data_IF_939648085533
#
_entry.id   IF_939648085533
#
_cell.length_a   1.000
_cell.length_b   1.000
_cell.length_c   1.000
_cell.angle_alpha   90.00
_cell.angle_beta   90.00
_cell.angle_gamma   90.00
#
_symmetry.space_group_name_H-M   'P 1'
#
loop_
_entity.id
_entity.type
_entity.pdbx_description
1 polymer ?
#
# COMPACT_ATOMS: atom_id res chain seq x y z
N UNK A 1 -11.45 9.74 -13.88
CA UNK A 1 -10.94 10.32 -12.54
C UNK A 1 -10.31 9.26 -12.02
N UNK A 2 -8.61 10.40 -12.19
CA UNK A 2 -8.11 8.69 -11.31
C UNK A 2 -8.49 9.38 -9.43
N UNK A 3 -8.95 8.10 -8.98
CA UNK A 3 -9.49 8.05 -7.74
C UNK A 3 -7.75 7.44 -6.73
N UNK A 4 -7.23 8.63 -6.24
CA UNK A 4 -6.36 7.95 -5.50
C UNK A 4 -7.22 7.85 -3.83
N UNK A 5 -6.38 6.69 -3.35
CA UNK A 5 -6.57 6.24 -2.26
C UNK A 5 -5.39 6.28 -1.16
N UNK A 6 -6.32 6.53 0.10
CA UNK A 6 -5.17 6.75 1.33
C UNK A 6 -5.24 5.41 2.62
N UNK A 7 -4.22 4.96 2.70
CA UNK A 7 -3.79 4.12 4.15
C UNK A 7 -3.00 4.95 5.07
N UNK A 8 -3.53 4.02 6.05
CA UNK A 8 -2.67 4.97 7.67
C UNK A 8 -2.50 3.79 8.32
N UNK A 9 -0.83 3.70 9.12
CA UNK A 9 -0.72 2.76 10.02
C UNK A 9 -0.52 3.01 11.49
N UNK A 10 -1.29 3.28 12.02
CA UNK A 10 -1.55 3.66 13.56
C UNK A 10 -0.62 2.97 14.94
N UNK A 11 0.33 3.30 15.38
CA UNK A 11 0.51 2.49 17.12
C UNK A 11 -1.19 2.70 17.76
N UNK A 12 -1.27 1.89 18.46
CA UNK A 12 -2.86 1.49 19.06
C UNK A 12 -2.20 2.17 20.55
N UNK A 13 -0.99 2.23 20.90
CA UNK A 13 -0.54 3.36 22.34
C UNK A 13 -0.12 4.53 21.93
N UNK A 14 -0.16 5.23 20.79
CA UNK A 14 -0.05 6.59 20.54
C UNK A 14 -1.21 6.71 19.13
N UNK A 15 -2.51 6.80 19.49
CA UNK A 15 -3.19 7.20 18.34
C UNK A 15 -3.45 7.94 17.91
N UNK A 16 -2.79 9.50 18.39
CA UNK A 16 -3.07 10.70 17.79
C UNK A 16 -2.37 11.06 17.05
N UNK A 17 -1.70 10.26 16.04
CA UNK A 17 -1.65 10.65 14.92
C UNK A 17 -0.87 9.02 14.26
N UNK A 18 -0.75 8.95 13.19
CA UNK A 18 -0.53 8.00 11.72
C UNK A 18 1.41 7.73 12.47
N UNK A 19 1.74 6.42 12.58
CA UNK A 19 2.79 6.60 12.45
C UNK A 19 2.90 6.72 10.91
N UNK A 20 3.01 6.37 9.70
CA UNK A 20 2.64 6.23 8.57
C UNK A 20 1.49 6.52 7.62
N UNK A 21 1.12 7.39 6.53
CA UNK A 21 0.66 7.59 5.43
C UNK A 21 1.08 7.01 4.34
N UNK A 22 -0.01 6.17 3.87
CA UNK A 22 0.05 5.18 1.88
C UNK A 22 -0.64 6.17 0.96
N UNK A 23 -0.27 6.02 -0.12
CA UNK A 23 -1.10 6.75 -1.51
C UNK A 23 -1.41 5.29 -2.30
N UNK A 24 -1.72 5.43 -2.84
CA UNK A 24 -1.99 4.68 -4.24
C UNK A 24 -3.18 5.48 -5.24
N UNK A 25 -2.39 5.44 -6.47
CA UNK A 25 -3.35 5.85 -7.77
C UNK A 25 -4.32 4.80 -8.07
N UNK A 26 -4.73 4.24 -7.60
CA UNK A 26 -5.80 3.08 -7.40
C UNK A 26 -7.00 2.87 -6.24
N UNK A 27 -7.84 2.79 -6.19
CA UNK A 27 -8.79 2.28 -5.33
C UNK A 27 -8.33 1.22 -4.73
N UNK A 28 -8.06 1.48 -3.46
CA UNK A 28 -7.42 -0.35 -2.06
C UNK A 28 -8.73 -0.78 -1.91
N UNK A 29 -8.98 -2.26 -2.10
CA UNK A 29 -9.59 -2.94 -1.90
C UNK A 29 -9.40 -3.87 -0.93
N UNK A 30 -8.24 -4.48 -0.89
CA UNK A 30 -7.36 -5.42 0.35
C UNK A 30 -6.42 -4.92 0.58
N UNK A 31 -6.32 -5.56 1.55
CA UNK A 31 -4.56 -5.29 2.22
C UNK A 31 -4.04 -6.30 3.33
N UNK A 32 -3.14 -6.98 3.05
CA UNK A 32 -2.38 -7.91 4.20
C UNK A 32 -1.33 -7.33 4.01
N UNK A 33 -0.18 -7.76 5.32
CA UNK A 33 0.95 -7.01 6.38
C UNK A 33 1.54 -8.20 6.57
N UNK A 34 2.52 -7.79 6.03
CA UNK A 34 3.82 -8.89 6.98
C UNK A 34 4.82 -7.40 8.09
N UNK A 35 6.14 -8.19 8.60
CA UNK A 35 6.68 -7.26 9.44
C UNK A 35 6.98 -6.01 9.23
N UNK A 36 7.80 -6.14 7.88
CA UNK A 36 8.00 -4.60 7.05
C UNK A 36 7.31 -4.78 5.75
N UNK A 37 6.07 -5.21 4.74
CA UNK A 37 5.73 -4.96 3.95
C UNK A 37 4.06 -4.99 4.04
N UNK A 38 3.93 -3.94 3.32
CA UNK A 38 2.24 -4.48 3.28
C UNK A 38 2.05 -4.50 1.99
N UNK A 39 1.14 -5.24 1.30
CA UNK A 39 0.51 -5.64 -0.04
C UNK A 39 -1.07 -5.20 0.55
N UNK A 40 -1.22 -4.65 -0.89
CA UNK A 40 -2.66 -4.20 -1.54
C UNK A 40 -3.14 -4.59 -3.15
N UNK A 41 -4.52 -4.85 -2.74
CA UNK A 41 -4.70 -5.14 -3.95
C UNK A 41 -5.74 -4.47 -4.40
N UNK A 42 -5.88 -3.70 -5.93
CA UNK A 42 -6.69 -2.61 -6.25
C UNK A 42 -8.08 -3.17 -7.01
N UNK A 43 -8.70 -2.43 -7.25
CA UNK A 43 -9.95 -2.00 -8.20
C UNK A 43 -9.80 -2.36 -9.90
N UNK A 44 -8.51 -1.38 -10.11
CA UNK A 44 -8.01 -1.66 -11.57
C UNK A 44 -7.40 -3.05 -11.72
N UNK A 45 -7.21 -3.94 -10.68
CA UNK A 45 -6.34 -5.08 -10.98
C UNK A 45 -5.05 -5.27 -10.59
N UNK A 46 -4.36 -4.13 -10.31
CA UNK A 46 -3.44 -3.61 -9.71
C UNK A 46 -2.96 -4.57 -8.29
N UNK A 47 -1.75 -5.09 -7.98
CA UNK A 47 -1.16 -5.22 -6.94
C UNK A 47 0.18 -4.33 -6.45
N UNK A 48 0.05 -3.78 -5.33
CA UNK A 48 0.83 -2.53 -5.13
C UNK A 48 1.40 -3.02 -3.69
N UNK A 49 2.72 -2.99 -3.39
CA UNK A 49 4.06 -2.85 -2.25
C UNK A 49 4.46 -1.93 -1.76
N UNK A 50 4.06 -1.60 -0.58
CA UNK A 50 4.29 -0.98 0.76
C UNK A 50 5.69 -1.45 1.41
N UNK A 51 7.01 -0.75 1.54
CA UNK A 51 7.79 -1.58 2.56
C UNK A 51 7.83 -0.21 3.51
N UNK A 52 7.52 -0.81 4.56
CA UNK A 52 7.66 0.08 5.96
C UNK A 52 8.86 0.52 6.69
N UNK A 53 9.95 -0.26 6.28
CA UNK A 53 11.28 -0.12 6.38
C UNK A 53 11.76 1.33 5.66
N UNK A 54 11.49 1.76 4.67
CA UNK A 54 11.85 2.98 3.97
C UNK A 54 11.89 4.07 4.64
N UNK A 55 12.68 4.59 4.48
CA UNK A 55 12.71 5.96 5.37
C UNK A 55 11.48 6.78 4.84
N UNK A 56 10.87 7.70 5.29
CA UNK A 56 9.82 8.72 5.09
C UNK A 56 10.19 9.78 4.65
N UNK A 57 10.05 9.88 3.19
CA UNK A 57 11.00 10.63 2.40
C UNK A 57 10.84 12.31 2.51
N UNK A 58 9.90 13.28 3.76
CA UNK A 58 9.56 14.01 4.15
C UNK A 58 9.34 14.00 5.44
N UNK A 59 10.07 13.83 6.22
CA UNK A 59 9.80 13.97 8.01
C UNK A 59 10.77 15.15 8.10
N UNK A 60 10.73 16.78 7.98
CA UNK A 60 11.10 17.41 8.81
C UNK A 60 9.89 18.28 10.17
N UNK A 61 10.43 18.82 11.06
CA UNK A 61 9.29 18.89 11.75
C UNK A 61 8.38 20.44 11.76
N UNK A 62 8.22 20.68 10.99
CA UNK A 62 7.11 21.87 10.44
C UNK A 62 6.30 21.22 9.46
N UNK A 63 6.23 20.59 8.37
CA UNK A 63 5.71 20.05 7.58
C UNK A 63 4.53 18.83 8.00
N UNK A 64 3.77 19.19 7.25
CA UNK A 64 2.25 18.10 7.13
C UNK A 64 3.03 16.80 6.73
N UNK A 65 2.42 15.40 7.10
CA UNK A 65 2.77 14.21 7.20
C UNK A 65 2.81 13.86 5.36
N UNK A 66 3.53 13.61 4.68
CA UNK A 66 3.09 13.12 3.23
C UNK A 66 2.74 12.13 2.88
N UNK A 67 2.21 11.19 2.36
CA UNK A 67 1.33 9.60 2.28
C UNK A 67 2.90 9.19 1.13
N UNK A 68 3.37 8.09 1.47
CA UNK A 68 4.31 7.44 0.48
C UNK A 68 3.83 6.83 -0.40
N UNK A 69 3.54 7.19 -1.73
CA UNK A 69 3.59 5.70 -2.96
C UNK A 69 4.16 4.32 -2.32
N UNK A 70 3.56 3.88 -3.31
CA UNK A 70 4.25 2.20 -3.14
C UNK A 70 5.66 1.79 -3.38
N UNK A 71 6.44 1.05 -3.19
CA UNK A 71 7.85 0.65 -3.20
C UNK A 71 7.76 0.02 -4.74
N UNK A 72 6.34 -0.40 -5.14
CA UNK A 72 6.26 -1.46 -6.02
C UNK A 72 4.83 -1.83 -6.40
N UNK A 73 4.38 -1.65 -7.80
CA UNK A 73 2.89 -2.01 -8.62
C UNK A 73 2.83 -2.49 -9.85
N UNK A 74 2.15 -3.52 -9.92
CA UNK A 74 1.98 -3.79 -11.30
C UNK A 74 1.59 -3.10 -12.40
N UNK A 75 0.43 -2.19 -11.96
CA UNK A 75 -0.09 -1.11 -13.23
C UNK A 75 0.45 -0.80 -14.17
N UNK A 76 1.52 -1.16 -14.27
CA UNK A 76 1.90 -1.17 -15.71
C UNK A 76 2.96 -2.30 -16.64
N UNK A 77 3.10 -3.38 -15.44
CA UNK A 77 4.02 -4.60 -16.48
C UNK A 77 2.90 -5.11 -17.60
N UNK A 78 3.27 -5.31 -18.65
CA UNK A 78 3.00 -5.38 -19.55
C UNK A 78 3.18 -6.78 -20.02
N UNK A 79 2.51 -7.33 -18.85
CA UNK A 79 2.64 -9.26 -19.47
C UNK A 79 1.05 -9.43 -20.36
N UNK A 80 1.43 -10.72 -21.19
CA UNK A 80 0.22 -10.51 -22.00
C UNK A 80 -0.94 -11.23 -21.25
N UNK A 81 -1.16 -11.36 -19.21
CA UNK A 81 -2.18 -11.33 -18.93
C UNK A 81 -2.40 -10.04 -18.19
N UNK A 82 -3.38 -8.88 -18.95
CA UNK A 82 -3.26 -7.96 -17.70
C UNK A 82 -5.08 -8.60 -17.37
N UNK A 83 -4.56 -8.81 -15.76
CA UNK A 83 -5.91 -8.86 -14.90
C UNK A 83 -6.49 -7.66 -14.99
N UNK A 84 -7.21 -7.05 -15.62
CA UNK A 84 -7.88 -5.35 -14.99
C UNK A 84 -9.42 -5.58 -14.24
N UNK A 85 -9.21 -7.15 -13.46
CA UNK A 85 -10.49 -7.79 -12.39
C UNK A 85 -9.80 -6.59 -11.31
N UNK A 86 -10.90 -6.31 -10.34
CA UNK A 86 -10.76 -5.95 -9.31
C UNK A 86 -9.93 -7.22 -8.24
N UNK A 87 -9.04 -6.72 -7.63
CA UNK A 87 -8.71 -7.45 -6.63
C UNK A 87 -8.97 -7.93 -5.26
N UNK A 88 -10.09 -9.17 -5.15
CA UNK A 88 -10.95 -9.19 -3.85
C UNK A 88 -10.24 -9.44 -3.02
N UNK A 89 -9.05 -10.04 -2.37
CA UNK A 89 -8.58 -10.50 -1.69
C UNK A 89 -6.63 -10.82 -2.22
N UNK A 90 -6.25 -10.24 -0.89
CA UNK A 90 -4.38 -10.52 -1.00
C UNK A 90 -4.56 -11.32 0.20
N UNK A 91 -3.90 -12.11 0.06
CA UNK A 91 -3.50 -13.44 1.20
C UNK A 91 -1.82 -13.84 1.28
N UNK A 92 -1.53 -13.78 3.04
CA UNK A 92 0.05 -14.54 3.09
C UNK A 92 -0.44 -15.91 2.78
N UNK A 93 0.76 -16.61 2.01
CA UNK A 93 1.04 -18.36 1.89
C UNK A 93 1.55 -18.16 2.74
N UNK A 94 1.67 -18.64 3.83
CA UNK A 94 2.52 -19.70 4.44
C UNK A 94 2.50 -21.38 4.11
N UNK A 95 3.61 -21.09 3.76
CA UNK A 95 4.19 -22.92 3.27
C UNK A 95 4.09 -23.82 4.58
N UNK A 96 3.14 -24.67 4.55
CA UNK A 96 3.04 -25.35 5.81
C UNK A 96 4.31 -26.46 5.46
N UNK A 97 5.59 -26.49 6.17
CA UNK A 97 6.64 -27.65 6.02
C UNK A 97 5.84 -28.90 6.59
#
# INVERSE_FOLDING_TARGET
IHTTSYGAIYNVRDPSKPLRLLSCEATIRSCSSSMVYIFAGCQDGSVVLFDTSEPNKYRTDSQKPIPSSPTFSTANIQFNDRHYNEVIRVLPLRATR
#
